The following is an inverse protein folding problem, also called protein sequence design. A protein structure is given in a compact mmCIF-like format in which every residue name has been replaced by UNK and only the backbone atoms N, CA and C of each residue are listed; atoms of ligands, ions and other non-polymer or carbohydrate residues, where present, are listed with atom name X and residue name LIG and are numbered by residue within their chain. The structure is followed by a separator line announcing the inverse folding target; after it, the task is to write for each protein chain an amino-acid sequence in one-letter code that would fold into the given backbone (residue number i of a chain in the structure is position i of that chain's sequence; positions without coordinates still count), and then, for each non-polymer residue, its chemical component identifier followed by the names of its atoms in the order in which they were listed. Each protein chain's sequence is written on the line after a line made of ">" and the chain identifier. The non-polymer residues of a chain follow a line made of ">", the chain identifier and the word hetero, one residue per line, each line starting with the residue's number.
data_IF_149911676009
#
_entry.id   IF_149911676009
#
_cell.length_a   1.000
_cell.length_b   1.000
_cell.length_c   1.000
_cell.angle_alpha   90.00
_cell.angle_beta   90.00
_cell.angle_gamma   90.00
#
_symmetry.space_group_name_H-M   'P 1'
#
loop_
_entity.id
_entity.type
_entity.pdbx_description
1 polymer ?
#
# COMPACT_ATOMS: atom_id res chain seq x y z
N UNK A 1 -6.41 21.88 10.42
CA UNK A 1 -5.81 21.71 9.49
C UNK A 1 -6.46 21.77 8.26
N UNK A 2 -5.92 22.29 7.48
CA UNK A 2 -7.29 22.33 6.45
C UNK A 2 -7.07 20.47 5.57
N UNK A 3 -8.73 20.90 5.29
CA UNK A 3 -8.67 18.80 4.82
C UNK A 3 -7.51 18.37 4.02
N UNK A 4 -7.59 18.89 2.80
CA UNK A 4 -6.00 18.26 2.24
C UNK A 4 -5.27 18.31 3.09
N UNK A 5 -4.42 19.10 3.78
CA UNK A 5 -3.32 18.76 4.57
C UNK A 5 -3.55 17.94 5.93
N UNK A 6 -4.41 17.73 6.17
CA UNK A 6 -5.13 17.09 7.09
C UNK A 6 -5.07 15.26 6.58
N UNK A 7 -5.73 15.14 5.20
CA UNK A 7 -5.58 13.78 4.55
C UNK A 7 -3.99 13.03 4.06
N UNK A 8 -3.30 14.32 3.82
CA UNK A 8 -2.32 13.85 3.26
C UNK A 8 -1.08 13.61 4.55
N UNK A 9 -1.61 14.22 5.53
CA UNK A 9 -0.54 14.32 6.77
C UNK A 9 -0.79 13.18 7.38
N UNK A 10 -2.13 12.44 7.21
CA UNK A 10 -2.55 10.92 7.90
C UNK A 10 -1.89 10.07 6.99
N UNK A 11 -2.18 10.25 6.05
CA UNK A 11 -1.47 9.48 4.38
C UNK A 11 -0.17 8.83 4.62
N UNK A 12 0.83 10.20 4.81
CA UNK A 12 1.86 10.26 5.03
C UNK A 12 2.61 9.29 6.41
N UNK A 13 1.62 10.34 7.75
CA UNK A 13 2.32 9.31 8.70
C UNK A 13 1.59 7.58 8.84
N UNK A 14 0.88 6.74 7.75
CA UNK A 14 0.36 5.49 7.72
C UNK A 14 1.57 5.42 6.64
N UNK A 15 2.33 6.05 6.21
CA UNK A 15 3.36 5.18 4.99
C UNK A 15 4.64 5.07 6.15
N UNK A 16 4.76 6.00 6.99
CA UNK A 16 5.77 6.13 7.37
C UNK A 16 5.74 5.08 9.08
N UNK A 17 4.47 5.00 9.25
CA UNK A 17 4.30 3.86 10.65
C UNK A 17 4.70 2.08 9.83
N UNK A 18 3.58 1.92 8.80
CA UNK A 18 4.04 0.80 7.80
C UNK A 18 5.51 0.65 7.61
N UNK A 19 6.37 1.55 7.18
CA UNK A 19 7.64 1.29 6.74
C UNK A 19 8.71 0.94 7.84
N UNK A 20 8.73 1.49 9.07
CA UNK A 20 8.83 1.55 10.63
C UNK A 20 8.67 -0.34 10.60
N UNK A 21 7.21 -0.36 10.78
CA UNK A 21 6.94 -1.84 11.58
C UNK A 21 7.09 -2.69 10.38
N UNK A 22 7.12 -2.70 9.04
CA UNK A 22 7.13 -3.32 8.15
C UNK A 22 8.81 -3.42 7.06
N UNK A 23 8.82 -2.75 7.27
CA UNK A 23 9.88 -2.54 6.28
C UNK A 23 11.51 -2.32 7.06
N UNK A 24 11.74 -2.08 8.55
CA UNK A 24 12.36 -1.95 8.94
C UNK A 24 13.30 -0.70 8.67
N UNK A 25 12.46 0.79 8.40
CA UNK A 25 12.76 1.84 7.90
C UNK A 25 13.77 2.02 6.50
N UNK A 26 13.78 1.15 5.81
CA UNK A 26 14.32 1.12 4.37
C UNK A 26 13.84 1.99 3.43
N UNK A 27 12.09 1.97 3.29
CA UNK A 27 11.90 2.17 1.83
C UNK A 27 12.70 4.22 2.27
N UNK A 28 12.53 4.19 1.22
CA UNK A 28 12.90 6.07 0.78
C UNK A 28 11.44 6.97 0.78
N UNK A 29 11.33 7.92 0.78
CA UNK A 29 10.53 9.01 0.69
C UNK A 29 9.96 8.77 -0.90
N UNK A 30 8.44 9.02 -0.68
CA UNK A 30 8.10 8.95 -2.14
C UNK A 30 7.15 9.88 -2.33
N UNK A 31 6.57 10.44 -3.36
CA UNK A 31 5.28 11.47 -3.54
C UNK A 31 4.31 10.94 -3.20
N UNK A 32 3.45 10.66 -2.24
CA UNK A 32 2.39 9.90 -1.95
C UNK A 32 1.10 10.83 -2.79
N UNK A 33 0.05 9.73 -3.49
CA UNK A 33 -1.18 10.48 -4.07
C UNK A 33 -2.45 9.90 -4.00
N UNK A 34 -3.03 11.25 -4.65
CA UNK A 34 -4.50 10.37 -4.66
C UNK A 34 -5.14 10.46 -6.74
N UNK A 35 -4.81 9.41 -7.22
CA UNK A 35 -5.49 9.17 -8.54
C UNK A 35 -6.23 8.60 -9.28
N UNK A 36 -7.42 8.69 -9.62
CA UNK A 36 -8.41 7.91 -10.44
C UNK A 36 -7.77 7.43 -11.47
N UNK A 37 -6.70 6.67 -11.84
CA UNK A 37 -6.90 6.12 -12.95
C UNK A 37 -7.15 5.33 -13.90
N UNK A 38 -8.65 5.77 -13.81
CA UNK A 38 -9.73 5.02 -14.28
C UNK A 38 -10.20 3.81 -13.55
N UNK A 39 -10.91 2.59 -13.82
CA UNK A 39 -11.84 1.88 -13.67
C UNK A 39 -10.65 0.46 -13.16
N UNK A 40 -9.27 1.03 -13.25
CA UNK A 40 -8.81 -0.56 -13.50
C UNK A 40 -7.55 -0.86 -12.80
N UNK A 41 -7.17 0.42 -11.62
CA UNK A 41 -6.25 -0.19 -10.41
C UNK A 41 -6.80 0.56 -9.61
N UNK A 42 -6.70 -0.17 -7.91
CA UNK A 42 -7.23 0.12 -6.63
C UNK A 42 -5.65 0.96 -5.88
N UNK A 43 -4.65 0.83 -6.66
CA UNK A 43 -3.61 1.88 -6.60
C UNK A 43 -2.29 1.34 -7.33
N UNK A 44 -1.34 2.30 -7.24
CA UNK A 44 -0.38 2.14 -8.11
C UNK A 44 1.17 2.20 -7.48
N UNK A 45 2.48 1.81 -7.90
CA UNK A 45 3.68 2.52 -7.65
C UNK A 45 4.52 2.80 -8.96
N UNK A 46 4.71 4.21 -9.23
CA UNK A 46 5.93 4.23 -10.03
C UNK A 46 6.70 4.85 -9.73
N UNK A 47 7.93 3.89 -10.65
CA UNK A 47 9.40 4.37 -9.96
C UNK A 47 9.96 5.53 -10.97
N UNK A 48 10.68 6.34 -10.13
CA UNK A 48 11.25 7.88 -10.29
C UNK A 48 10.78 8.30 -11.58
N UNK A 49 9.19 9.05 -11.40
CA UNK A 49 8.24 9.40 -11.65
C UNK A 49 8.08 11.18 -11.50
N UNK A 50 8.98 11.52 -10.47
CA UNK A 50 9.17 13.12 -10.30
C UNK A 50 10.02 13.57 -10.07
N UNK A 51 10.80 14.56 -10.16
CA UNK A 51 12.07 15.11 -10.34
C UNK A 51 12.24 16.11 -9.05
N UNK A 52 12.71 16.15 -7.95
CA UNK A 52 13.27 17.63 -7.26
C UNK A 52 14.84 17.71 -6.96
N UNK A 53 14.82 18.76 -7.75
CA UNK A 53 16.45 18.94 -7.44
C UNK A 53 17.62 18.47 -7.92
N UNK A 54 17.13 17.62 -9.09
CA UNK A 54 18.22 16.86 -9.73
C UNK A 54 18.04 15.46 -9.21
N UNK A 55 16.91 15.02 -8.23
CA UNK A 55 17.02 13.65 -7.49
C UNK A 55 15.83 13.34 -8.23
N UNK A 56 15.63 11.90 -8.21
CA UNK A 56 14.33 11.38 -8.70
C UNK A 56 13.66 10.31 -7.91
N UNK A 57 12.46 10.91 -7.60
CA UNK A 57 11.33 10.13 -6.22
C UNK A 57 10.72 9.84 -7.26
N UNK A 58 9.77 8.41 -6.31
CA UNK A 58 9.18 7.57 -6.48
C UNK A 58 7.89 8.00 -6.39
N UNK A 59 6.76 7.15 -6.82
CA UNK A 59 5.12 7.68 -6.37
C UNK A 59 4.63 6.44 -5.63
N UNK A 60 3.67 6.77 -4.63
CA UNK A 60 2.33 5.27 -4.45
C UNK A 60 1.42 6.53 -4.42
N UNK A 61 0.36 5.88 -5.41
CA UNK A 61 -1.13 6.36 -5.46
C UNK A 61 -2.19 5.03 -5.19
N UNK A 62 -2.78 5.96 -4.05
CA UNK A 62 -4.41 5.09 -4.21
C UNK A 62 -5.52 6.00 -4.96
N UNK A 63 -5.98 4.20 -5.46
CA UNK A 63 -7.55 5.27 -6.16
C UNK A 63 -8.46 5.87 -4.93
N UNK A 64 -8.68 7.35 -5.35
CA UNK A 64 -9.64 7.14 -4.06
C UNK A 64 -10.77 6.90 -4.32
N UNK A 65 -11.60 6.31 -5.37
CA UNK A 65 -12.88 5.30 -5.41
C UNK A 65 -12.85 4.38 -4.27
N UNK A 66 -11.52 3.60 -4.50
CA UNK A 66 -11.26 2.11 -3.49
C UNK A 66 -11.02 2.79 -2.16
N UNK A 67 -10.35 4.05 -1.78
CA UNK A 67 -10.17 4.27 -0.21
C UNK A 67 -12.30 4.84 0.17
N UNK A 68 -12.22 5.47 -1.08
CA UNK A 68 -13.97 5.83 0.05
C UNK A 68 -14.90 4.67 0.09
N UNK A 69 -14.61 3.09 -0.47
CA UNK A 69 -15.40 2.03 -0.46
C UNK A 69 -14.99 0.93 0.80
N UNK A 70 -13.61 0.62 0.95
CA UNK A 70 -12.89 0.09 1.96
C UNK A 70 -12.67 0.70 3.30
N UNK A 71 -12.43 -0.64 3.95
CA UNK A 71 -12.13 0.23 5.39
C UNK A 71 -10.68 0.48 5.83
N UNK A 72 -10.02 0.51 6.65
CA UNK A 72 -8.70 1.35 6.56
C UNK A 72 -7.79 0.33 6.30
N UNK A 73 -8.60 -0.82 7.33
CA UNK A 73 -7.36 -1.71 7.29
C UNK A 73 -6.83 -2.53 5.75
N UNK A 74 -8.19 -2.39 4.59
CA UNK A 74 -7.90 -3.06 3.48
C UNK A 74 -7.30 -1.78 2.91
N UNK A 75 -7.43 -0.44 2.71
CA UNK A 75 -6.57 0.48 2.16
C UNK A 75 -5.41 0.64 3.08
N UNK A 76 -5.05 0.47 3.80
CA UNK A 76 -3.64 -0.11 4.66
C UNK A 76 -2.89 -1.26 3.83
N UNK A 77 -3.35 -2.46 3.67
CA UNK A 77 -3.56 -3.71 3.12
C UNK A 77 -2.86 -3.12 1.13
N UNK A 78 -3.34 -2.59 0.84
CA UNK A 78 -3.49 -1.78 -0.27
C UNK A 78 -2.04 -0.92 0.13
N UNK A 79 -1.88 -0.25 0.60
CA UNK A 79 -0.24 0.78 0.49
C UNK A 79 0.56 -0.11 1.08
N UNK A 80 0.88 -0.68 1.73
CA UNK A 80 1.97 -2.14 2.22
C UNK A 80 2.13 -3.46 0.77
N UNK A 81 0.96 -3.07 0.12
CA UNK A 81 1.25 -3.98 -1.25
C UNK A 81 2.14 -2.75 -2.30
N UNK A 82 1.89 -1.24 -2.85
CA UNK A 82 2.47 -0.79 -3.47
C UNK A 82 3.81 -0.70 -2.44
N UNK A 83 3.87 -0.50 -1.35
CA UNK A 83 5.31 -0.45 -0.60
C UNK A 83 6.24 -1.61 -0.54
N UNK A 84 5.63 -2.53 -1.16
CA UNK A 84 6.52 -3.82 -1.26
C UNK A 84 6.89 -3.70 -2.94
N UNK A 85 6.33 -2.77 -4.19
CA UNK A 85 6.71 -2.74 -5.19
C UNK A 85 8.22 -1.50 -5.10
N UNK A 86 8.18 -0.31 -4.40
CA UNK A 86 8.89 0.88 -4.06
C UNK A 86 10.50 -0.15 -3.36
N UNK A 87 10.04 -1.17 -2.41
CA UNK A 87 11.28 -2.13 -2.16
C UNK A 87 11.93 -3.29 -3.02
N UNK A 88 10.87 -3.66 -3.78
CA UNK A 88 11.62 -4.36 -5.02
C UNK A 88 12.26 -3.62 -5.94
N UNK A 89 11.79 -1.96 -5.98
CA UNK A 89 12.38 -1.63 -7.26
C UNK A 89 13.32 -0.79 -6.65
N UNK A 90 13.84 -0.99 -4.90
CA UNK A 90 15.29 -0.09 -4.63
C UNK A 90 15.84 -1.62 -4.57
N UNK A 91 15.69 -2.65 -4.21
CA UNK A 91 16.54 -3.40 -3.80
C UNK A 91 16.76 -4.65 -4.46
N UNK A 92 15.84 -4.55 -5.71
CA UNK A 92 16.09 -5.90 -6.78
C UNK A 92 15.74 -5.52 -7.90
N UNK A 93 15.30 -6.74 -8.81
CA UNK A 93 15.26 -6.41 -10.04
C UNK A 93 13.87 -7.10 -10.69
N UNK A 94 12.81 -5.70 -10.75
CA UNK A 94 11.34 -5.60 -10.33
C UNK A 94 11.31 -7.18 -12.23
N UNK A 95 10.12 -7.64 -11.79
CA UNK A 95 9.63 -7.97 -13.72
C UNK A 95 9.15 -7.28 -14.36
N UNK A 96 9.79 -7.38 -15.28
CA UNK A 96 8.96 -6.19 -17.33
C UNK A 96 7.53 -6.72 -17.11
N UNK A 97 6.66 -5.50 -16.86
CA UNK A 97 5.49 -5.66 -17.27
C UNK A 97 4.45 -5.75 -15.97
N UNK A 98 4.83 -5.33 -15.12
CA UNK A 98 4.07 -5.79 -13.86
C UNK A 98 3.72 -7.02 -13.53
N UNK A 99 4.63 -7.78 -13.75
CA UNK A 99 4.77 -9.11 -13.08
C UNK A 99 5.35 -9.53 -11.76
N UNK A 100 4.05 -9.79 -10.61
CA UNK A 100 4.55 -10.46 -9.62
C UNK A 100 5.40 -11.65 -9.24
N UNK A 101 6.86 -11.44 -9.26
CA UNK A 101 7.42 -13.30 -9.47
C UNK A 101 7.50 -13.02 -7.93
N UNK A 102 8.62 -14.39 -7.70
CA UNK A 102 8.55 -14.58 -6.64
C UNK A 102 9.52 -14.10 -5.15
N UNK A 103 10.00 -12.93 -5.46
CA UNK A 103 10.52 -12.30 -4.80
C UNK A 103 9.96 -11.54 -4.35
N UNK A 104 8.93 -10.93 -5.04
CA UNK A 104 7.72 -10.10 -4.51
C UNK A 104 7.11 -10.55 -3.74
N UNK A 105 6.89 -11.68 -3.94
CA UNK A 105 6.12 -12.78 -3.26
C UNK A 105 6.28 -13.49 -1.98
N UNK A 106 7.35 -13.37 -1.87
CA UNK A 106 8.54 -13.56 -0.72
C UNK A 106 8.39 -12.24 0.36
N UNK A 107 8.67 -10.98 -0.56
CA UNK A 107 8.47 -9.38 1.03
C UNK A 107 7.15 -9.56 1.33
N UNK A 108 5.68 -9.87 0.01
CA UNK A 108 4.83 -9.84 0.87
C UNK A 108 4.67 -10.92 1.79
N UNK A 109 4.70 -11.95 2.05
CA UNK A 109 4.83 -12.93 2.91
C UNK A 109 5.72 -12.49 3.87
N UNK A 110 6.75 -12.14 4.53
CA UNK A 110 7.23 -11.20 5.14
C UNK A 110 7.04 -10.65 6.05
N UNK A 111 5.71 -10.18 5.26
CA UNK A 111 5.72 -8.56 6.11
C UNK A 111 3.77 -9.08 6.19
N UNK A 112 3.77 -10.67 6.17
CA UNK A 112 2.44 -10.73 6.99
C UNK A 112 1.17 -10.78 5.82
N UNK A 113 1.18 -10.73 4.60
CA UNK A 113 0.30 -10.54 3.72
C UNK A 113 0.46 -11.71 2.61
N UNK A 114 -0.26 -12.63 2.01
CA UNK A 114 0.07 -14.17 1.61
C UNK A 114 -0.68 -13.37 0.16
N UNK A 115 0.08 -12.85 -0.61
CA UNK A 115 -0.48 -13.34 -2.18
C UNK A 115 -1.36 -14.47 -2.95
N UNK A 116 -2.03 -13.90 -3.53
CA UNK A 116 -2.96 -15.16 -4.19
C UNK A 116 -3.59 -14.12 -5.61
N UNK A 117 -4.00 -15.00 -6.29
CA UNK A 117 -4.48 -15.27 -7.20
C UNK A 117 -6.27 -14.77 -7.41
N UNK A 118 -6.56 -15.76 -6.60
CA UNK A 118 -7.83 -15.69 -6.32
C UNK A 118 -8.60 -14.92 -5.11
N UNK A 119 -6.79 -14.11 -4.18
CA UNK A 119 -7.60 -13.36 -3.60
C UNK A 119 -7.67 -14.19 -1.67
N UNK A 120 -7.82 -15.40 -1.71
CA UNK A 120 -8.02 -16.56 -0.83
C UNK A 120 -6.86 -17.63 -0.85
N UNK A 121 -6.98 -18.57 0.05
CA UNK A 121 -6.31 -19.59 0.08
C UNK A 121 -6.07 -20.68 -1.21
N UNK A 122 -4.72 -21.23 -1.51
CA UNK A 122 -5.02 -21.83 -2.50
C UNK A 122 -4.67 -21.52 -3.84
N UNK A 123 -4.50 -20.30 -3.82
CA UNK A 123 -4.68 -19.30 -5.11
C UNK A 123 -2.82 -19.45 -5.37
N UNK A 124 -2.69 -19.04 -6.51
CA UNK A 124 -1.17 -18.86 -7.53
C UNK A 124 -0.65 -17.91 -6.64
N UNK A 125 0.66 -17.60 -5.91
CA UNK A 125 1.42 -16.56 -4.97
C UNK A 125 1.95 -15.44 -6.54
N UNK A 126 2.24 -15.71 -7.77
CA UNK A 126 2.80 -14.73 -8.56
C UNK A 126 2.14 -14.81 -10.01
N UNK A 127 2.12 -13.88 -10.22
CA UNK A 127 1.27 -13.34 -11.42
C UNK A 127 1.46 -12.17 -11.86
N UNK A 128 0.43 -11.90 -13.21
CA UNK A 128 0.31 -10.00 -13.28
C UNK A 128 -0.84 -9.36 -12.70
N UNK A 129 -1.68 -10.10 -11.94
CA UNK A 129 -2.87 -9.36 -11.07
C UNK A 129 -2.78 -10.29 -10.10
N UNK A 130 -2.36 -9.80 -9.38
CA UNK A 130 -2.25 -10.09 -7.83
C UNK A 130 -3.16 -9.30 -6.59
N UNK A 131 -3.91 -10.60 -5.77
CA UNK A 131 -4.31 -9.84 -4.66
C UNK A 131 -3.98 -10.51 -3.60
N UNK A 132 -4.42 -9.78 -2.20
CA UNK A 132 -3.68 -10.74 -0.64
C UNK A 132 -4.84 -11.22 0.00
N UNK A 133 -3.87 -11.75 0.90
CA UNK A 133 -5.00 -11.73 2.21
C UNK A 133 -4.11 -11.49 3.75
N UNK A 134 -5.02 -11.00 4.86
CA UNK A 134 -4.18 -10.62 5.92
C UNK A 134 -3.29 -12.55 6.34
N UNK A 135 -2.30 -12.57 6.75
CA UNK A 135 -2.07 -13.88 6.92
C UNK A 135 -2.53 -13.38 9.17
N UNK A 136 -3.32 -14.40 9.47
CA UNK A 136 -3.52 -14.05 11.16
C UNK A 136 -2.28 -14.47 11.72
N UNK A 137 -2.17 -13.12 13.22
CA UNK A 137 -0.94 -13.25 13.59
C UNK A 137 0.24 -13.20 12.74
N UNK A 138 0.44 -11.68 12.06
CA UNK A 138 1.31 -11.94 11.07
C UNK A 138 1.98 -10.93 11.11
N UNK A 139 2.98 -10.43 10.62
CA UNK A 139 3.28 -8.51 11.29
C UNK A 139 2.34 -7.92 10.64
N UNK A 140 1.67 -7.33 9.74
CA UNK A 140 0.93 -6.66 8.81
C UNK A 140 -0.14 -6.19 9.88
N UNK A 141 -0.99 -7.47 10.35
CA UNK A 141 -2.24 -7.87 11.41
C UNK A 141 -1.69 -7.12 12.71
N UNK A 142 -0.25 -7.40 12.93
CA UNK A 142 0.52 -7.20 14.61
C UNK A 142 0.75 -5.77 14.47
N UNK A 143 0.74 -5.11 13.84
CA UNK A 143 0.77 -3.75 13.13
C UNK A 143 -0.34 -2.80 12.88
N UNK A 144 -1.12 -3.69 12.14
CA UNK A 144 -2.23 -3.05 11.81
C UNK A 144 -3.28 -2.88 13.62
N UNK A 145 -3.35 -4.01 14.33
CA UNK A 145 -3.94 -3.86 16.05
C UNK A 145 -3.11 -3.01 16.95
N UNK A 146 -1.66 -2.69 16.68
CA UNK A 146 -1.21 -1.77 17.05
C UNK A 146 -0.80 -0.52 16.98
N UNK A 147 -1.58 -0.23 15.73
CA UNK A 147 -1.87 1.46 15.37
C UNK A 147 -2.07 2.35 16.27
N UNK A 148 -1.78 2.97 17.38
CA UNK A 148 -2.37 3.10 18.26
C UNK A 148 -2.78 5.01 18.79
N UNK A 149 -2.59 6.02 17.22
CA UNK A 149 -2.40 7.23 17.61
C UNK A 149 -3.53 8.11 16.33
N UNK A 150 -3.94 7.02 15.68
CA UNK A 150 -4.57 8.25 14.95
C UNK A 150 -5.71 7.57 14.13
N UNK A 151 -7.11 7.82 14.39
CA UNK A 151 -7.94 7.23 13.35
C UNK A 151 -7.92 6.76 12.26
N UNK A 152 -7.11 6.32 11.38
CA UNK A 152 -6.40 5.95 10.02
C UNK A 152 -6.43 7.59 9.14
N UNK A 153 -6.34 7.01 7.69
CA UNK A 153 -6.75 8.23 6.87
C UNK A 153 -7.84 8.76 7.40
N UNK A 154 -8.30 10.37 7.85
CA UNK A 154 -8.85 10.89 8.55
C UNK A 154 -10.39 10.95 7.83
N UNK A 155 -10.37 10.91 6.58
CA UNK A 155 -11.64 11.08 5.74
C UNK A 155 -11.82 9.14 5.22
N UNK A 156 -12.43 8.67 6.33
CA UNK A 156 -13.35 7.50 6.01
C UNK A 156 -14.88 7.85 5.81
N UNK A 157 -15.13 7.61 5.33
CA UNK A 157 -16.68 7.70 4.98
C UNK A 157 -17.24 7.48 6.19
N UNK A 158 -18.11 8.00 7.22
CA UNK A 158 -19.29 7.63 8.20
C UNK A 158 -19.97 6.13 8.13
N UNK A 159 -20.27 4.77 8.00
CA UNK A 159 -20.92 4.23 8.17
C UNK A 159 -22.43 4.66 8.36
N UNK A 160 -22.86 5.77 8.66
CA UNK A 160 -23.91 6.58 8.93
C UNK A 160 -24.92 6.28 7.57
N UNK A 161 -25.37 4.84 7.47
CA UNK A 161 -26.60 4.97 7.13
C UNK A 161 -27.76 6.31 7.14
N UNK A 162 -27.59 6.57 5.33
CA UNK A 162 -29.51 7.14 5.11
C UNK A 162 -30.04 7.29 6.24
N UNK A 163 -30.41 8.10 6.58
CA UNK A 163 -31.78 8.14 7.77
C UNK A 163 -32.24 9.35 6.78
#
# INVERSE_FOLDING_TARGET
>A
MKPTEEQYTAYQYCFDYLNEQLFDKQLPACMLTFTANGKRSDGYFSGKSWVKEGEAIHEISLNPEYVKKHSLKETLVLLAHQMVHLWQYENDRPSKQGYHNREWAGRMKAIGLIPSSTGEDGGKETGRQMSQYVKKGGRFEVAYEAMTKINGIPFEFSNETKG
#
